data_IF_319324794790
#
_entry.id   IF_319324794790
#
_cell.length_a   1.000
_cell.length_b   1.000
_cell.length_c   1.000
_cell.angle_alpha   90.00
_cell.angle_beta   90.00
_cell.angle_gamma   90.00
#
_symmetry.space_group_name_H-M   'P 1'
#
loop_
_entity.id
_entity.type
_entity.pdbx_description
1 polymer ?
#
# COMPACT_ATOMS: atom_id res chain seq x y z
N UNK A 1 -0.64 -24.49 -4.58
CA UNK A 1 0.55 -23.95 -4.83
C UNK A 1 0.62 -24.04 -6.47
N UNK A 2 -0.10 -22.59 -6.99
CA UNK A 2 -0.28 -23.22 -8.68
C UNK A 2 1.62 -22.92 -9.21
N UNK A 3 1.91 -23.85 -9.65
CA UNK A 3 2.99 -23.97 -10.13
C UNK A 3 3.50 -23.12 -11.32
N UNK A 4 3.97 -22.09 -11.37
CA UNK A 4 4.55 -21.30 -12.41
C UNK A 4 5.18 -21.76 -13.22
N UNK A 5 4.40 -22.59 -14.56
CA UNK A 5 4.91 -23.19 -15.95
C UNK A 5 5.42 -22.45 -17.00
N UNK A 6 5.45 -21.37 -17.06
CA UNK A 6 5.61 -20.79 -18.30
C UNK A 6 6.40 -19.50 -18.37
N UNK A 7 7.15 -19.31 -19.30
CA UNK A 7 8.33 -17.87 -19.34
C UNK A 7 7.56 -17.06 -19.35
N UNK A 8 6.06 -16.66 -20.07
CA UNK A 8 5.07 -15.62 -20.21
C UNK A 8 4.89 -15.06 -18.32
N UNK A 9 4.56 -16.35 -18.08
CA UNK A 9 4.12 -15.64 -16.42
C UNK A 9 4.88 -15.02 -15.73
N UNK A 10 6.25 -15.34 -16.19
CA UNK A 10 7.27 -14.95 -15.37
C UNK A 10 7.70 -13.53 -15.65
N UNK A 11 7.46 -13.29 -17.60
CA UNK A 11 7.48 -12.14 -17.56
C UNK A 11 6.74 -10.94 -16.83
N UNK A 12 5.62 -11.49 -16.93
CA UNK A 12 4.24 -11.07 -16.78
C UNK A 12 4.53 -10.38 -14.75
N UNK A 13 4.77 -11.95 -13.90
CA UNK A 13 4.78 -11.20 -12.69
C UNK A 13 6.61 -10.69 -12.55
N UNK A 14 6.91 -10.44 -13.25
CA UNK A 14 8.54 -9.67 -13.19
C UNK A 14 7.55 -7.89 -13.19
N UNK A 15 7.18 -7.91 -14.79
CA UNK A 15 6.86 -6.56 -15.14
C UNK A 15 5.69 -6.21 -14.09
N UNK A 16 4.70 -6.98 -13.69
CA UNK A 16 3.78 -6.30 -12.37
C UNK A 16 4.81 -6.13 -11.43
N UNK A 17 5.86 -6.56 -10.72
CA UNK A 17 6.60 -6.49 -9.67
C UNK A 17 7.38 -5.08 -9.85
N UNK A 18 8.06 -4.71 -10.92
CA UNK A 18 8.79 -3.86 -11.59
C UNK A 18 8.07 -2.33 -11.24
N UNK A 19 6.11 -2.62 -11.94
CA UNK A 19 5.43 -1.51 -11.80
C UNK A 19 5.23 -1.38 -10.39
N UNK A 20 5.06 -2.31 -9.58
CA UNK A 20 5.05 -1.86 -7.95
C UNK A 20 5.89 -1.03 -7.15
N UNK A 21 7.49 -1.60 -7.66
CA UNK A 21 8.56 -0.84 -7.19
C UNK A 21 8.24 0.25 -7.77
N UNK A 22 8.12 0.78 -8.85
CA UNK A 22 8.73 1.84 -9.59
C UNK A 22 7.41 3.11 -8.93
N UNK A 23 6.11 2.32 -8.60
CA UNK A 23 4.82 3.53 -8.23
C UNK A 23 5.69 3.52 -6.56
N UNK A 24 6.45 2.62 -6.17
CA UNK A 24 6.85 3.02 -4.47
C UNK A 24 8.22 4.22 -4.42
N UNK A 25 8.82 4.29 -6.02
CA UNK A 25 9.72 5.07 -5.82
C UNK A 25 9.66 6.57 -6.44
N UNK A 26 8.71 6.43 -7.16
CA UNK A 26 7.86 7.77 -7.75
C UNK A 26 7.21 8.95 -7.14
N UNK A 27 6.46 8.54 -5.55
CA UNK A 27 5.68 9.48 -5.05
C UNK A 27 6.38 10.16 -3.80
N UNK A 28 7.32 9.57 -3.33
CA UNK A 28 8.67 9.72 -1.84
C UNK A 28 7.21 10.16 -0.70
N UNK A 29 5.74 10.20 -0.92
CA UNK A 29 4.88 10.25 0.17
C UNK A 29 4.64 9.01 0.71
N UNK A 30 4.59 8.54 2.02
CA UNK A 30 4.43 7.41 2.82
C UNK A 30 3.60 8.09 4.10
N UNK A 31 2.61 7.74 3.76
CA UNK A 31 1.69 7.74 5.27
C UNK A 31 1.46 6.48 5.72
N UNK A 32 2.01 7.35 7.22
CA UNK A 32 2.33 5.82 8.67
C UNK A 32 0.99 6.04 8.95
N UNK A 33 0.48 5.07 9.54
CA UNK A 33 -1.08 5.12 10.60
C UNK A 33 -0.29 4.40 12.12
N UNK A 34 -0.84 5.10 12.73
CA UNK A 34 0.04 3.68 14.57
C UNK A 34 -1.53 3.73 14.82
N UNK A 35 -1.46 1.92 14.41
CA UNK A 35 -2.76 1.08 14.80
C UNK A 35 -2.78 0.46 16.44
N UNK A 36 -1.77 1.41 16.96
CA UNK A 36 -1.78 0.32 18.19
C UNK A 36 -3.27 1.08 19.48
N UNK A 37 -2.80 0.03 20.61
CA UNK A 37 -4.33 0.29 21.09
C UNK A 37 -4.86 1.69 21.45
N UNK A 38 -3.97 3.13 22.31
CA UNK A 38 -4.38 4.62 21.75
C UNK A 38 -4.60 4.68 20.64
N UNK A 39 -3.60 4.29 19.26
CA UNK A 39 -4.01 4.92 18.01
C UNK A 39 -5.60 4.07 17.48
N UNK A 40 -5.89 2.72 17.79
CA UNK A 40 -7.31 2.62 17.75
C UNK A 40 -8.71 2.88 18.52
N UNK A 41 -8.42 2.93 19.56
CA UNK A 41 -8.98 4.09 20.72
C UNK A 41 -9.01 5.64 20.03
N UNK A 42 -8.19 5.84 19.48
CA UNK A 42 -8.42 7.30 19.30
C UNK A 42 -9.24 7.53 17.53
N UNK A 43 -9.73 6.53 16.74
CA UNK A 43 -10.23 6.12 15.52
C UNK A 43 -9.54 6.29 14.61
N UNK A 44 -7.78 5.47 15.00
CA UNK A 44 -7.11 5.65 13.61
C UNK A 44 -7.38 4.91 12.42
N UNK A 45 -8.39 3.44 13.00
CA UNK A 45 -8.80 2.49 11.79
C UNK A 45 -9.95 3.37 10.79
N UNK A 46 -10.64 4.08 11.25
CA UNK A 46 -12.14 5.21 10.48
C UNK A 46 -10.80 6.10 9.97
N UNK A 47 -10.19 6.77 10.15
CA UNK A 47 -9.11 7.70 9.83
C UNK A 47 -8.43 7.34 8.61
N UNK A 48 -7.78 6.04 8.92
CA UNK A 48 -6.89 5.17 7.79
C UNK A 48 -8.14 4.62 6.39
N UNK A 49 -9.01 4.27 6.83
CA UNK A 49 -9.98 3.84 5.42
C UNK A 49 -10.48 5.25 4.76
N UNK A 50 -10.71 6.77 5.36
CA UNK A 50 -11.18 7.85 5.03
C UNK A 50 -9.89 8.25 3.96
N UNK A 51 -8.53 8.02 4.38
CA UNK A 51 -7.61 8.24 3.38
C UNK A 51 -7.32 7.72 2.22
N UNK A 52 -7.45 6.62 2.75
CA UNK A 52 -7.36 5.48 1.22
C UNK A 52 -8.92 5.46 0.30
N UNK A 53 -9.64 5.81 1.07
CA UNK A 53 -11.13 6.55 0.00
C UNK A 53 -10.42 7.64 -1.11
N UNK A 54 -9.93 9.15 0.13
CA UNK A 54 -9.53 10.09 -1.01
C UNK A 54 -8.36 10.21 -1.73
N UNK A 55 -7.53 9.26 -1.46
CA UNK A 55 -6.44 8.61 -2.43
C UNK A 55 -6.88 8.38 -3.70
N UNK A 56 -7.67 7.16 -3.87
CA UNK A 56 -8.54 6.61 -4.61
C UNK A 56 -8.68 8.02 -5.19
N UNK A 57 -9.85 8.34 -4.82
CA UNK A 57 -10.85 9.81 -5.58
C UNK A 57 -10.03 10.58 -5.96
N UNK A 58 -8.87 11.28 -5.94
CA UNK A 58 -8.13 12.11 -5.89
C UNK A 58 -7.35 11.54 -7.30
N UNK A 59 -7.00 10.44 -7.60
CA UNK A 59 -6.09 9.74 -7.64
C UNK A 59 -4.80 9.78 -7.58
N UNK A 60 -4.48 9.88 -6.23
CA UNK A 60 -3.20 10.20 -5.39
C UNK A 60 -2.21 9.19 -5.36
N UNK A 61 -1.16 9.02 -5.69
CA UNK A 61 -0.52 7.69 -5.39
C UNK A 61 0.57 7.54 -4.27
N UNK A 62 0.35 7.43 -2.90
CA UNK A 62 0.65 7.41 -2.16
C UNK A 62 1.01 6.22 -1.13
N UNK A 63 2.08 5.71 -0.35
CA UNK A 63 2.22 4.53 0.16
C UNK A 63 1.77 4.53 1.34
N UNK A 64 0.63 4.02 1.54
CA UNK A 64 0.03 4.35 3.48
C UNK A 64 0.43 2.49 4.06
N UNK A 65 1.37 2.68 5.26
CA UNK A 65 1.51 1.71 6.16
C UNK A 65 0.82 1.81 7.14
N UNK A 66 0.49 0.78 7.88
CA UNK A 66 0.09 0.85 9.56
C UNK A 66 1.55 0.51 9.97
N UNK A 67 1.71 0.88 11.36
CA UNK A 67 2.50 0.32 12.44
C UNK A 67 1.74 0.11 13.87
N UNK A 68 2.25 -0.42 14.91
CA UNK A 68 1.37 -0.52 15.97
C UNK A 68 1.80 0.67 16.70
N UNK A 69 2.55 0.68 17.60
CA UNK A 69 2.89 2.07 18.43
C UNK A 69 3.90 2.58 18.06
N UNK A 70 3.77 4.28 18.04
CA UNK A 70 4.75 4.92 17.39
C UNK A 70 4.37 5.74 19.20
#
# INVERSE_FOLDING_TARGET
MPKLMSIDDFKKLREESRRDIAVRLKTGTKIIVGLGTCGIAAGARETMQAILSELKKREIDAHVTTVGCI
#
